data_IF_566611364239
#
_entry.id   IF_566611364239
#
_cell.length_a   1.000
_cell.length_b   1.000
_cell.length_c   1.000
_cell.angle_alpha   90.00
_cell.angle_beta   90.00
_cell.angle_gamma   90.00
#
_symmetry.space_group_name_H-M   'P 1'
#
loop_
_entity.id
_entity.type
_entity.pdbx_description
1 polymer ?
#
# COMPACT_ATOMS: atom_id res chain seq x y z
N UNK A 1 42.44 -22.53 5.14
CA UNK A 1 42.93 -21.14 4.86
C UNK A 1 42.27 -20.07 4.92
N UNK A 2 41.91 -18.77 5.43
CA UNK A 2 41.15 -17.53 5.42
C UNK A 2 40.75 -17.55 4.22
N UNK A 3 39.56 -17.58 3.72
CA UNK A 3 38.77 -17.05 2.48
C UNK A 3 38.72 -15.58 2.38
N UNK A 4 39.47 -14.97 1.63
CA UNK A 4 39.73 -13.10 1.45
C UNK A 4 38.35 -12.70 1.31
N UNK A 5 37.61 -12.46 1.83
CA UNK A 5 35.98 -11.45 1.85
C UNK A 5 36.34 -10.56 0.64
N UNK A 6 35.99 -10.37 -0.49
CA UNK A 6 35.98 -9.65 -1.78
C UNK A 6 35.47 -8.05 -1.44
N UNK A 7 36.43 -6.91 -1.27
CA UNK A 7 36.20 -5.60 -1.40
C UNK A 7 34.35 -5.17 -2.02
N UNK A 8 33.70 -6.27 -2.98
CA UNK A 8 32.36 -6.22 -3.53
C UNK A 8 31.34 -6.83 -2.65
N UNK A 9 32.00 -7.64 -1.79
CA UNK A 9 30.91 -8.39 -0.99
C UNK A 9 30.56 -7.77 0.12
N UNK A 10 32.12 -6.70 0.88
CA UNK A 10 31.81 -5.69 1.81
C UNK A 10 30.42 -4.31 1.76
N UNK A 11 31.17 -3.91 0.38
CA UNK A 11 30.18 -3.00 -0.02
C UNK A 11 28.70 -3.37 -0.10
N UNK A 12 28.08 -4.38 -0.52
CA UNK A 12 27.06 -5.06 -0.89
C UNK A 12 26.28 -5.12 0.68
N UNK A 13 27.29 -5.58 2.18
CA UNK A 13 26.50 -6.07 3.08
C UNK A 13 26.66 -4.57 4.13
N UNK A 14 27.58 -3.80 3.34
CA UNK A 14 26.98 -2.17 4.01
C UNK A 14 25.88 -1.51 3.55
N UNK A 15 25.22 -2.11 1.73
CA UNK A 15 24.20 -1.22 1.88
C UNK A 15 23.37 -1.72 2.03
N UNK A 16 22.84 -2.94 2.61
CA UNK A 16 21.49 -4.20 3.07
C UNK A 16 21.94 -3.65 5.07
N UNK A 17 22.94 -3.09 5.46
CA UNK A 17 23.10 -2.64 6.95
C UNK A 17 22.47 -1.50 7.09
N UNK A 18 22.52 -1.05 5.57
CA UNK A 18 22.30 0.90 5.87
C UNK A 18 20.47 0.97 5.62
N UNK A 19 19.86 -0.25 5.01
CA UNK A 19 18.63 -0.23 4.85
C UNK A 19 18.14 -1.04 5.51
N UNK A 20 18.73 -2.12 6.33
CA UNK A 20 17.57 -2.30 7.95
C UNK A 20 17.99 -1.27 8.76
N UNK A 21 18.82 -0.24 8.87
CA UNK A 21 18.87 0.76 9.73
C UNK A 21 17.34 1.78 9.52
N UNK A 22 17.52 1.60 8.31
CA UNK A 22 16.28 2.75 8.06
C UNK A 22 15.01 1.97 8.25
N UNK A 23 14.82 0.95 7.84
CA UNK A 23 13.09 0.19 8.47
C UNK A 23 13.28 0.07 9.55
N UNK A 24 14.03 0.23 10.94
CA UNK A 24 14.42 -0.50 12.17
C UNK A 24 13.66 1.24 12.87
N UNK A 25 14.16 2.16 12.12
CA UNK A 25 13.64 3.52 12.82
C UNK A 25 11.54 4.07 12.44
N UNK A 26 11.79 3.46 11.13
CA UNK A 26 10.27 3.51 11.17
C UNK A 26 9.72 2.80 11.90
N UNK A 27 9.82 1.47 11.92
CA UNK A 27 9.06 0.72 12.64
C UNK A 27 9.07 1.10 14.19
N UNK A 28 9.89 2.50 14.80
CA UNK A 28 9.35 3.00 16.19
C UNK A 28 8.59 4.56 15.92
N UNK A 29 8.14 5.14 14.63
CA UNK A 29 7.76 6.20 14.42
C UNK A 29 6.41 6.04 14.98
N UNK A 30 5.95 6.89 15.28
CA UNK A 30 4.33 6.85 15.38
C UNK A 30 3.77 7.98 15.09
N UNK A 31 2.94 7.93 14.12
CA UNK A 31 1.59 8.91 13.94
C UNK A 31 0.36 9.67 14.77
N UNK A 32 0.54 10.74 15.08
CA UNK A 32 -1.23 11.18 15.38
C UNK A 32 -2.30 10.65 14.22
N UNK A 33 -3.35 10.81 14.67
CA UNK A 33 -4.74 10.63 13.93
C UNK A 33 -4.78 12.06 12.56
N UNK A 34 -4.83 13.01 13.13
CA UNK A 34 -4.39 14.24 12.30
C UNK A 34 -3.44 13.92 11.59
N UNK A 35 -1.96 13.53 11.97
CA UNK A 35 -0.88 13.67 10.97
C UNK A 35 -1.30 12.17 9.90
N UNK A 36 -1.80 11.16 10.13
CA UNK A 36 -1.99 10.29 9.56
C UNK A 36 -2.86 10.93 8.51
N UNK A 37 -4.12 11.61 8.55
CA UNK A 37 -5.05 11.58 7.83
C UNK A 37 -4.39 12.44 6.87
N UNK A 38 -3.82 13.49 7.36
CA UNK A 38 -2.91 14.37 6.39
C UNK A 38 -1.77 13.38 5.23
N UNK A 39 -1.26 12.63 5.65
CA UNK A 39 -0.44 11.64 4.89
C UNK A 39 -0.96 10.92 3.76
N UNK A 40 -2.25 10.47 4.29
CA UNK A 40 -3.20 9.29 3.66
C UNK A 40 -4.02 10.05 2.15
N UNK A 41 -3.82 11.11 2.32
CA UNK A 41 -4.75 13.07 2.20
C UNK A 41 -6.24 12.32 2.16
N UNK A 42 -6.71 12.16 3.51
CA UNK A 42 -7.87 11.61 3.56
C UNK A 42 -8.50 12.36 5.20
N UNK A 43 -10.21 12.73 5.29
CA UNK A 43 -9.92 13.12 6.24
C UNK A 43 -10.38 12.68 8.03
N UNK A 44 -9.80 13.09 8.87
CA UNK A 44 -9.62 12.72 10.27
C UNK A 44 -10.89 11.57 10.51
N UNK A 45 -12.49 11.79 10.37
CA UNK A 45 -13.60 10.93 10.43
C UNK A 45 -12.95 9.61 9.96
N UNK A 46 -12.38 9.60 8.69
CA UNK A 46 -11.88 8.61 7.88
C UNK A 46 -11.11 7.57 8.23
N UNK A 47 -9.85 8.25 9.12
CA UNK A 47 -9.01 7.68 9.71
C UNK A 47 -9.56 6.91 10.90
N UNK A 48 -10.74 7.40 11.62
CA UNK A 48 -11.38 7.20 12.73
C UNK A 48 -12.40 6.20 12.67
N UNK A 49 -12.86 5.45 11.50
CA UNK A 49 -13.52 4.77 10.84
C UNK A 49 -12.70 3.23 10.38
N UNK A 50 -11.62 3.51 9.49
CA UNK A 50 -10.60 2.92 9.11
C UNK A 50 -10.00 2.16 10.80
N UNK A 51 -9.82 2.95 11.95
CA UNK A 51 -9.35 2.26 12.87
C UNK A 51 -10.48 1.13 13.78
N UNK A 52 -12.00 1.86 13.77
CA UNK A 52 -12.96 0.87 14.15
C UNK A 52 -12.84 -0.33 13.18
N UNK A 53 -12.71 -0.22 11.93
CA UNK A 53 -12.99 -1.08 10.99
C UNK A 53 -11.75 -2.42 10.99
N UNK A 54 -11.05 -2.01 12.01
CA UNK A 54 -9.57 -3.00 12.18
C UNK A 54 -8.67 -2.40 10.53
N UNK A 55 -8.70 -2.19 9.89
CA UNK A 55 -7.99 -1.59 9.06
C UNK A 55 -6.44 -0.83 9.36
N UNK A 56 -6.91 -0.08 10.58
CA UNK A 56 -5.62 0.55 10.77
C UNK A 56 -5.74 -0.04 12.52
N UNK A 57 -4.38 -0.62 12.55
CA UNK A 57 -3.92 -0.99 14.42
C UNK A 57 -3.26 0.39 14.84
N UNK A 58 -3.85 0.66 15.83
CA UNK A 58 -3.83 1.73 17.16
C UNK A 58 -3.07 1.26 17.79
N UNK A 59 -1.77 1.82 18.67
CA UNK A 59 -1.64 1.44 19.99
C UNK A 59 -1.51 2.81 20.59
N UNK A 60 -2.04 2.39 21.98
CA UNK A 60 -2.36 3.48 23.26
C UNK A 60 -1.07 3.84 23.78
N UNK A 61 -0.78 5.20 23.43
CA UNK A 61 0.12 5.64 24.27
C UNK A 61 -0.24 6.46 25.48
N UNK A 62 -0.41 6.23 26.43
CA UNK A 62 -0.34 6.74 27.90
C UNK A 62 -1.72 6.38 28.23
N UNK A 63 -2.36 7.63 28.65
CA UNK A 63 -3.70 7.52 29.14
C UNK A 63 -4.74 7.72 28.28
N UNK A 64 -4.55 8.84 27.57
CA UNK A 64 -5.39 9.22 26.53
C UNK A 64 -5.33 9.39 25.11
N UNK A 65 -4.01 8.70 24.56
CA UNK A 65 -3.89 9.44 23.33
C UNK A 65 -3.76 7.89 22.54
N UNK A 66 -4.11 7.57 20.81
CA UNK A 66 -4.10 6.63 20.01
C UNK A 66 -3.09 6.95 19.26
N UNK A 67 -2.01 6.15 19.23
CA UNK A 67 -1.16 6.32 17.85
C UNK A 67 -1.18 5.27 16.91
N UNK A 68 -0.69 5.92 15.61
CA UNK A 68 -0.92 4.94 14.76
C UNK A 68 0.87 4.72 14.05
N UNK A 69 1.11 3.19 13.64
CA UNK A 69 2.67 3.10 13.77
C UNK A 69 2.70 3.82 12.54
N UNK A 70 3.90 4.14 12.31
CA UNK A 70 4.49 4.67 10.97
C UNK A 70 4.15 3.63 9.72
N UNK A 71 4.19 2.18 9.98
CA UNK A 71 4.54 1.01 8.99
C UNK A 71 3.35 0.67 8.84
N UNK A 72 2.63 0.87 9.51
CA UNK A 72 0.90 0.86 8.83
C UNK A 72 0.29 1.79 7.78
N UNK A 73 0.62 2.89 8.19
CA UNK A 73 0.14 4.33 7.75
C UNK A 73 0.72 4.41 6.13
N UNK A 74 2.02 3.62 6.03
CA UNK A 74 2.91 3.82 4.60
C UNK A 74 2.56 2.53 3.90
N UNK A 75 2.05 1.14 4.50
CA UNK A 75 1.42 -0.04 3.65
C UNK A 75 0.46 0.70 3.30
N UNK A 76 -0.72 1.27 3.81
CA UNK A 76 -2.09 1.60 3.27
C UNK A 76 -1.68 2.75 2.29
N UNK A 77 -0.76 3.82 2.19
CA UNK A 77 0.07 4.43 1.00
C UNK A 77 0.01 3.62 -0.30
N UNK A 78 0.99 2.58 0.47
CA UNK A 78 1.69 1.76 -0.78
C UNK A 78 0.25 1.20 -1.23
N UNK A 79 -0.48 0.50 -0.83
CA UNK A 79 -1.11 0.11 -1.46
C UNK A 79 -2.65 0.72 -2.27
N UNK A 80 -2.74 1.96 -1.88
CA UNK A 80 -3.61 2.85 -2.54
C UNK A 80 -2.48 3.53 -4.07
N UNK A 81 -1.44 3.67 -4.12
CA UNK A 81 -0.41 3.84 -4.96
C UNK A 81 -0.35 3.31 -5.83
N UNK A 82 -0.67 1.41 -5.46
CA UNK A 82 -0.59 0.48 -6.72
C UNK A 82 -1.94 0.29 -7.12
N UNK A 83 -2.89 0.33 -6.47
CA UNK A 83 -4.46 0.28 -7.02
C UNK A 83 -5.47 1.46 -7.21
N UNK A 84 -6.57 1.04 -8.33
CA UNK A 84 -7.17 2.34 -8.77
C UNK A 84 -8.82 1.27 -8.88
N UNK A 85 -9.48 2.22 -8.50
CA UNK A 85 -11.12 2.05 -8.13
C UNK A 85 -11.10 1.51 -9.92
N UNK A 86 -12.39 0.43 -9.21
CA UNK A 86 -13.25 0.28 -11.10
C UNK A 86 -13.35 1.52 -11.56
N UNK A 87 -13.70 2.39 -11.27
CA UNK A 87 -14.45 3.71 -12.15
C UNK A 87 -13.11 4.15 -12.79
N UNK A 88 -11.79 4.00 -11.87
CA UNK A 88 -10.69 4.59 -12.51
C UNK A 88 -9.92 3.72 -13.71
N UNK A 89 -10.17 2.35 -13.43
CA UNK A 89 -9.75 1.13 -14.04
C UNK A 89 -10.84 1.17 -15.51
N UNK A 90 -11.84 1.82 -15.56
CA UNK A 90 -13.13 1.77 -16.77
C UNK A 90 -12.24 3.20 -17.36
N UNK A 91 -11.97 4.06 -17.05
CA UNK A 91 -11.23 5.44 -17.67
C UNK A 91 -10.05 5.12 -18.14
N UNK A 92 -9.33 4.59 -17.57
CA UNK A 92 -7.77 3.77 -17.90
C UNK A 92 -7.85 2.67 -19.59
N UNK A 93 -9.05 2.12 -19.06
CA UNK A 93 -8.74 0.61 -20.72
C UNK A 93 -9.97 1.34 -21.42
N UNK A 94 -10.61 2.44 -21.22
CA UNK A 94 -11.85 3.26 -22.15
C UNK A 94 -12.72 2.26 -22.48
N UNK A 95 -12.79 1.52 -21.04
CA UNK A 95 -14.39 0.33 -21.31
C UNK A 95 -15.58 1.46 -20.95
N UNK A 96 -16.80 0.11 -20.78
CA UNK A 96 -17.86 0.50 -19.68
C UNK A 96 -17.91 0.18 -17.86
N UNK A 97 -18.18 0.42 -17.14
CA UNK A 97 -17.90 -0.45 -15.89
C UNK A 97 -18.20 -1.42 -15.81
N UNK A 98 -19.26 -1.89 -16.59
CA UNK A 98 -20.41 -3.27 -16.45
C UNK A 98 -18.80 -3.97 -16.85
N UNK A 99 -18.29 -3.91 -18.48
CA UNK A 99 -17.13 -4.44 -19.00
C UNK A 99 -15.89 -4.72 -17.66
N UNK A 100 -15.26 -3.93 -16.96
CA UNK A 100 -14.63 -4.17 -15.79
C UNK A 100 -14.83 -5.24 -15.00
N UNK A 101 -16.44 -5.03 -14.68
CA UNK A 101 -16.92 -5.83 -13.51
C UNK A 101 -17.02 -7.38 -14.04
N UNK A 102 -17.27 -7.74 -15.63
CA UNK A 102 -16.85 -8.78 -16.45
C UNK A 102 -15.53 -9.44 -16.65
N UNK A 103 -14.57 -8.61 -16.87
CA UNK A 103 -13.51 -8.96 -16.67
C UNK A 103 -13.18 -9.37 -15.44
N UNK A 104 -13.01 -8.86 -14.53
CA UNK A 104 -13.18 -9.08 -12.97
C UNK A 104 -13.87 -10.77 -12.74
N UNK A 105 -15.14 -10.78 -12.88
CA UNK A 105 -15.84 -12.36 -12.89
C UNK A 105 -15.12 -12.92 -14.02
N UNK A 106 -14.23 -13.04 -14.86
CA UNK A 106 -14.07 -13.87 -15.71
C UNK A 106 -12.27 -14.03 -15.20
N UNK A 107 -12.45 -13.65 -14.11
CA UNK A 107 -10.82 -13.53 -14.02
C UNK A 107 -9.10 -13.04 -14.64
N UNK A 108 -9.98 -12.36 -15.79
CA UNK A 108 -8.89 -11.72 -16.52
C UNK A 108 -8.09 -10.63 -15.56
N UNK A 109 -9.14 -9.99 -15.07
CA UNK A 109 -8.68 -8.52 -13.90
C UNK A 109 -9.01 -9.38 -12.73
N UNK A 110 -7.58 -9.52 -11.71
CA UNK A 110 -7.37 -9.30 -10.35
C UNK A 110 -7.61 -8.31 -9.81
N UNK A 111 -8.62 -7.85 -8.62
CA UNK A 111 -8.88 -7.77 -7.39
C UNK A 111 -8.59 -7.64 -6.34
N UNK A 112 -7.79 -6.22 -5.52
CA UNK A 112 -7.99 -6.43 -4.05
C UNK A 112 -8.72 -5.92 -3.28
N UNK A 113 -9.69 -6.06 -2.19
CA UNK A 113 -10.65 -5.62 -1.72
C UNK A 113 -9.69 -5.77 -0.26
N UNK A 114 -10.47 -4.70 0.48
CA UNK A 114 -10.28 -4.48 2.36
C UNK A 114 -11.66 -5.06 2.55
N UNK A 115 -11.90 -5.43 3.97
CA UNK A 115 -13.38 -5.33 3.81
C UNK A 115 -13.86 -4.43 4.07
N UNK A 116 -15.36 -4.19 3.04
CA UNK A 116 -16.45 -3.33 3.37
C UNK A 116 -15.91 -1.91 2.01
N UNK A 117 -14.77 -2.60 1.21
CA UNK A 117 -14.31 -1.18 0.86
C UNK A 117 -14.96 -1.61 -0.66
N UNK A 118 -15.02 -0.81 -1.74
CA UNK A 118 -15.37 -0.34 -3.38
C UNK A 118 -14.12 -1.90 -3.44
N UNK A 119 -14.16 -2.35 -4.91
CA UNK A 119 -13.20 -3.26 -5.60
C UNK A 119 -11.90 -2.58 -6.13
N UNK A 120 -10.87 -2.39 -5.75
CA UNK A 120 -9.51 -2.29 -6.18
C UNK A 120 -8.80 -2.77 -7.29
N UNK A 121 -8.79 -2.41 -8.61
CA UNK A 121 -7.65 -3.30 -9.50
C UNK A 121 -6.52 -2.82 -9.23
N UNK A 122 -5.76 -3.57 -8.93
CA UNK A 122 -3.92 -3.36 -8.68
C UNK A 122 -3.51 -2.96 -10.41
N UNK A 123 -2.77 -2.05 -10.75
CA UNK A 123 -2.06 -1.14 -11.48
C UNK A 123 -1.35 -2.00 -12.20
N UNK A 124 -0.77 -3.19 -12.58
CA UNK A 124 -0.27 -4.31 -12.90
C UNK A 124 -1.14 -4.99 -13.92
N UNK A 125 -2.24 -5.41 -13.18
CA UNK A 125 -3.39 -5.99 -13.86
C UNK A 125 -4.47 -5.57 -15.18
N UNK A 126 -3.83 -4.06 -14.75
CA UNK A 126 -4.51 -3.16 -15.98
C UNK A 126 -3.62 -3.28 -16.90
N UNK A 127 -2.45 -2.99 -16.64
CA UNK A 127 -0.93 -2.87 -17.51
C UNK A 127 -1.11 -4.22 -18.32
N UNK A 128 -1.54 -5.68 -17.94
CA UNK A 128 -1.12 -6.31 -18.57
C UNK A 128 -2.17 -6.51 -19.69
N UNK A 129 -3.48 -6.42 -19.41
CA UNK A 129 -5.32 -6.16 -19.88
C UNK A 129 -4.51 -5.12 -21.44
N UNK A 130 -4.33 -4.07 -20.74
CA UNK A 130 -3.86 -2.86 -21.59
C UNK A 130 -2.71 -3.12 -22.82
N UNK A 131 -1.51 -3.96 -22.42
CA UNK A 131 -0.08 -4.44 -23.31
C UNK A 131 -0.96 -5.61 -24.23
N UNK A 132 -2.37 -6.33 -24.39
CA UNK A 132 -3.04 -7.08 -25.17
C UNK A 132 -3.97 -6.14 -25.79
N UNK A 133 -4.02 -5.42 -25.71
CA UNK A 133 -5.04 -4.25 -26.64
C UNK A 133 -4.32 -3.06 -26.81
N UNK A 134 -2.78 -2.93 -26.82
CA UNK A 134 -2.39 -1.72 -27.56
C UNK A 134 -2.63 -2.03 -29.45
N UNK A 135 -3.21 -1.79 -29.95
CA UNK A 135 -3.54 -2.20 -31.86
C UNK A 135 -2.65 -0.68 -32.24
#
# INVERSE_FOLDING_TARGET
>A
MLNAISYTDLRGYKMEMSEIKQNSKEDLTFYTIPESAKLLNTSVPTIYRMINLGELKTVRIGKKTQRIKAIEVNTLLEFYNRTVTILETSKILSISIQSVHRMIKDGTLTVEQMDGKPMRVPLESIRDVAGEYSF
#
